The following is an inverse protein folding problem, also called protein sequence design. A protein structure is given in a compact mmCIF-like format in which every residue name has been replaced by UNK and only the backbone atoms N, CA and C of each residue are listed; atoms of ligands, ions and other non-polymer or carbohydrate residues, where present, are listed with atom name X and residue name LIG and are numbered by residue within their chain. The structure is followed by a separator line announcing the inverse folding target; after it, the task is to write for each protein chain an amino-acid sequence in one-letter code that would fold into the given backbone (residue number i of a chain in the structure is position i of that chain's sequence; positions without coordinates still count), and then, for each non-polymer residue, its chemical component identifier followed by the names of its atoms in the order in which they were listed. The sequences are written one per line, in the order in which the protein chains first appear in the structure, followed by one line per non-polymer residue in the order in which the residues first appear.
data_IF_333825209125
#
_entry.id   IF_333825209125
#
_cell.length_a   1.000
_cell.length_b   1.000
_cell.length_c   1.000
_cell.angle_alpha   90.00
_cell.angle_beta   90.00
_cell.angle_gamma   90.00
#
_symmetry.space_group_name_H-M   'P 1'
#
loop_
_entity.id
_entity.type
_entity.pdbx_description
1 polymer ?
#
# COMPACT_ATOMS: atom_id res chain seq x y z
N UNK A 1 -29.28 18.05 -14.90
CA UNK A 1 -28.38 16.44 -14.72
C UNK A 1 -27.14 16.88 -14.95
N UNK A 2 -25.96 16.77 -14.00
CA UNK A 2 -24.88 16.97 -14.32
C UNK A 2 -24.13 16.16 -15.75
N UNK A 3 -23.44 17.01 -16.35
CA UNK A 3 -22.98 16.06 -17.47
C UNK A 3 -22.13 15.15 -17.57
N UNK A 4 -21.17 14.97 -16.16
CA UNK A 4 -20.33 14.25 -15.95
C UNK A 4 -20.93 13.14 -15.73
N UNK A 5 -21.80 13.46 -14.25
CA UNK A 5 -22.30 11.82 -13.90
C UNK A 5 -23.29 11.02 -15.02
N UNK A 6 -23.61 11.87 -16.38
CA UNK A 6 -24.01 10.78 -17.47
C UNK A 6 -23.32 10.04 -18.06
N UNK A 7 -21.80 10.47 -18.18
CA UNK A 7 -20.69 10.13 -18.81
C UNK A 7 -20.11 8.82 -18.19
N UNK A 8 -20.13 8.90 -16.84
CA UNK A 8 -19.81 7.97 -15.79
C UNK A 8 -20.69 7.08 -16.03
N UNK A 9 -21.93 7.56 -16.00
CA UNK A 9 -22.98 6.38 -15.85
C UNK A 9 -22.89 5.28 -17.41
N UNK A 10 -22.76 6.12 -18.60
CA UNK A 10 -23.34 5.10 -19.90
C UNK A 10 -21.02 4.53 -19.78
N UNK A 11 -20.32 4.91 -19.29
CA UNK A 11 -19.03 4.16 -19.74
C UNK A 11 -18.79 2.86 -18.59
N UNK A 12 -19.90 2.94 -17.73
CA UNK A 12 -19.63 1.82 -16.52
C UNK A 12 -20.79 0.40 -17.34
N UNK A 13 -21.64 0.68 -17.87
CA UNK A 13 -22.53 0.22 -19.00
C UNK A 13 -21.90 -0.77 -19.98
N UNK A 14 -20.89 -0.38 -20.15
CA UNK A 14 -20.02 -0.59 -21.25
C UNK A 14 -18.63 -1.32 -21.10
N UNK A 15 -18.51 -1.32 -19.53
CA UNK A 15 -17.07 -1.54 -18.73
C UNK A 15 -17.07 -3.30 -18.99
N UNK A 16 -16.18 -4.13 -19.39
CA UNK A 16 -16.36 -5.70 -18.85
C UNK A 16 -16.02 -6.05 -16.99
N UNK A 17 -17.17 -7.28 -16.97
CA UNK A 17 -16.68 -7.72 -15.91
C UNK A 17 -15.69 -7.85 -14.77
N UNK A 18 -14.80 -8.04 -15.23
CA UNK A 18 -13.25 -8.18 -14.36
C UNK A 18 -12.91 -6.75 -14.36
N UNK A 19 -13.04 -5.29 -15.15
CA UNK A 19 -12.67 -4.56 -15.45
C UNK A 19 -13.42 -3.39 -14.22
N UNK A 20 -15.14 -4.53 -14.01
CA UNK A 20 -16.00 -3.31 -13.38
C UNK A 20 -15.30 -3.72 -11.77
N UNK A 21 -14.96 -4.52 -11.49
CA UNK A 21 -14.10 -5.32 -10.02
C UNK A 21 -13.18 -3.94 -9.99
N UNK A 22 -12.04 -4.01 -10.71
CA UNK A 22 -11.50 -2.95 -10.41
C UNK A 22 -11.75 -1.78 -10.46
N UNK A 23 -12.36 -0.93 -11.05
CA UNK A 23 -13.13 0.27 -10.66
C UNK A 23 -13.71 0.32 -9.33
N UNK A 24 -14.35 -0.66 -8.87
CA UNK A 24 -14.77 -0.72 -7.60
C UNK A 24 -14.04 -0.97 -6.89
N UNK A 25 -12.73 -1.47 -6.33
CA UNK A 25 -11.55 -1.30 -5.78
C UNK A 25 -11.47 0.55 -5.25
N UNK A 26 -10.90 0.78 -6.87
CA UNK A 26 -10.34 1.95 -7.06
C UNK A 26 -10.99 2.81 -5.91
N UNK A 27 -12.38 2.79 -6.33
CA UNK A 27 -13.38 4.20 -6.05
C UNK A 27 -13.43 3.68 -4.10
N UNK A 28 -13.55 2.06 -3.62
CA UNK A 28 -13.32 1.78 -2.25
C UNK A 28 -12.20 2.40 -1.73
N UNK A 29 -11.03 2.30 -2.55
CA UNK A 29 -9.55 3.28 -2.51
C UNK A 29 -9.65 4.55 -2.25
N UNK A 30 -10.76 5.85 -3.12
CA UNK A 30 -10.29 6.95 -3.28
C UNK A 30 -10.87 7.10 -1.59
N UNK A 31 -11.79 6.45 -1.43
CA UNK A 31 -12.61 6.33 0.14
C UNK A 31 -12.03 6.73 0.98
N UNK A 32 -11.39 5.14 1.08
CA UNK A 32 -10.31 4.98 2.20
C UNK A 32 -9.16 5.95 2.73
N UNK A 33 -8.84 6.38 1.25
CA UNK A 33 -8.08 7.60 1.17
C UNK A 33 -8.22 9.16 1.48
N UNK A 34 -9.44 9.50 2.26
CA UNK A 34 -10.26 10.43 2.08
C UNK A 34 -10.01 10.27 3.73
N UNK A 35 -10.55 9.20 4.16
CA UNK A 35 -10.02 8.81 5.82
C UNK A 35 -8.90 8.65 6.27
N UNK A 36 -8.13 8.49 5.61
CA UNK A 36 -6.65 8.19 5.91
C UNK A 36 -5.67 8.83 4.76
N UNK A 37 -6.05 10.02 4.96
CA UNK A 37 -4.75 10.84 3.64
C UNK A 37 -3.73 10.91 4.81
N UNK A 38 -2.78 10.74 3.77
CA UNK A 38 -1.43 10.35 4.01
C UNK A 38 -0.90 12.00 4.32
N UNK A 39 -0.24 12.23 5.35
CA UNK A 39 0.63 13.42 5.65
C UNK A 39 1.20 13.50 5.36
N UNK A 40 2.35 14.68 5.19
CA UNK A 40 3.37 15.06 4.63
C UNK A 40 4.33 14.48 4.83
N UNK A 41 4.64 13.65 6.07
CA UNK A 41 5.57 13.37 7.04
C UNK A 41 5.73 11.69 5.57
N UNK A 42 4.47 11.59 5.61
CA UNK A 42 4.38 9.84 5.11
C UNK A 42 4.73 9.82 3.52
N UNK A 43 4.59 11.49 2.91
CA UNK A 43 5.41 12.03 1.74
C UNK A 43 6.39 11.66 1.21
N UNK A 44 6.83 12.50 2.19
CA UNK A 44 8.25 12.98 2.24
C UNK A 44 9.42 11.72 2.66
N UNK A 45 8.92 10.40 3.08
CA UNK A 45 9.17 9.53 3.11
C UNK A 45 9.28 8.31 2.24
N UNK A 46 8.03 8.78 1.37
CA UNK A 46 7.89 7.89 0.29
C UNK A 46 8.68 8.15 -0.91
N UNK A 47 8.68 9.47 -1.03
CA UNK A 47 9.52 10.49 -1.87
C UNK A 47 11.23 10.46 -1.78
N UNK A 48 11.38 10.16 -0.53
CA UNK A 48 12.51 10.20 -0.33
C UNK A 48 13.64 9.11 -1.01
N UNK A 49 14.97 9.96 -0.95
CA UNK A 49 16.42 9.60 -2.37
C UNK A 49 16.64 8.54 -1.42
N UNK A 50 16.47 7.24 -1.61
CA UNK A 50 17.52 5.99 -1.09
C UNK A 50 18.54 5.86 -1.90
N UNK A 51 19.25 6.61 -2.65
CA UNK A 51 20.14 6.41 -3.40
C UNK A 51 21.28 6.48 -2.54
N UNK A 52 21.25 7.10 -1.28
CA UNK A 52 22.36 7.31 -0.06
C UNK A 52 22.20 6.09 0.43
N UNK A 53 21.87 4.95 0.73
CA UNK A 53 21.28 3.88 1.78
C UNK A 53 22.31 3.53 1.95
N UNK A 54 23.28 3.10 0.56
CA UNK A 54 24.48 2.61 0.75
C UNK A 54 26.29 3.49 1.59
N UNK A 55 25.72 4.44 1.29
CA UNK A 55 26.80 5.24 2.33
C UNK A 55 26.56 5.26 3.70
N UNK A 56 25.21 4.34 4.79
CA UNK A 56 24.84 4.43 5.91
C UNK A 56 25.21 3.11 6.19
N UNK A 57 26.30 3.04 8.18
CA UNK A 57 26.71 2.23 8.45
C UNK A 57 25.45 1.06 8.61
N UNK A 58 25.33 -0.20 8.29
CA UNK A 58 24.04 -1.02 8.45
C UNK A 58 23.68 -0.73 9.66
N UNK A 59 22.12 -0.60 10.20
CA UNK A 59 21.53 -0.38 11.61
C UNK A 59 22.07 -1.56 12.32
N UNK A 60 22.79 -1.36 13.74
CA UNK A 60 23.28 -2.75 14.38
C UNK A 60 21.82 -2.56 15.72
N UNK A 61 21.07 -3.14 15.39
CA UNK A 61 20.19 -3.11 16.70
C UNK A 61 20.63 -3.23 17.99
N UNK A 62 20.17 -2.76 18.98
CA UNK A 62 21.00 -2.57 20.17
C UNK A 62 19.60 -3.82 20.90
N UNK A 63 20.12 -4.00 22.59
CA UNK A 63 19.80 -4.80 23.33
C UNK A 63 18.42 -3.95 23.84
N UNK A 64 17.10 -4.74 23.20
CA UNK A 64 16.00 -4.38 24.12
C UNK A 64 15.37 -3.52 22.80
N UNK A 65 15.58 -2.89 21.71
CA UNK A 65 14.98 -2.15 20.92
C UNK A 65 14.15 -3.66 19.60
N UNK A 66 14.82 -4.42 19.52
CA UNK A 66 13.65 -5.55 19.22
C UNK A 66 12.88 -6.06 20.22
N UNK A 67 11.53 -5.60 20.36
CA UNK A 67 10.33 -6.13 20.85
C UNK A 67 10.57 -8.11 20.62
N UNK A 68 10.43 -8.57 22.21
CA UNK A 68 10.39 -9.76 21.93
C UNK A 68 8.96 -10.30 21.50
N UNK A 69 8.77 -10.28 19.58
CA UNK A 69 8.04 -10.94 18.93
C UNK A 69 8.29 -12.21 18.22
N UNK A 70 6.36 -13.21 18.05
CA UNK A 70 6.72 -14.32 17.50
C UNK A 70 7.31 -14.10 15.99
N UNK A 71 9.13 -15.28 16.28
CA UNK A 71 9.78 -15.19 15.05
C UNK A 71 8.86 -15.54 13.89
N UNK A 72 9.59 -14.16 12.99
CA UNK A 72 9.01 -14.09 11.71
C UNK A 72 9.67 -14.66 10.07
N UNK A 73 9.47 -15.92 9.83
CA UNK A 73 10.56 -16.09 8.87
C UNK A 73 9.63 -15.62 7.80
N UNK A 74 10.36 -15.56 6.28
CA UNK A 74 9.80 -15.19 5.06
C UNK A 74 10.40 -15.90 4.47
N UNK A 75 9.62 -17.19 3.73
CA UNK A 75 10.00 -18.18 2.88
C UNK A 75 10.28 -17.85 1.32
N UNK A 76 10.61 -17.61 0.66
CA UNK A 76 11.23 -16.64 -0.52
C UNK A 76 10.34 -17.55 -1.87
N UNK A 77 10.46 -18.98 -1.56
CA UNK A 77 9.88 -20.22 -2.41
C UNK A 77 8.50 -20.10 -2.63
N UNK A 78 7.67 -19.68 -1.52
CA UNK A 78 6.22 -19.83 -1.67
C UNK A 78 5.39 -18.18 -1.00
N UNK A 79 6.43 -17.37 -1.20
CA UNK A 79 6.37 -15.87 -0.57
C UNK A 79 5.19 -16.01 0.52
N UNK A 80 5.18 -16.81 1.34
CA UNK A 80 4.51 -17.03 2.92
C UNK A 80 5.67 -16.55 3.75
N UNK A 81 4.51 -15.79 4.66
CA UNK A 81 5.12 -15.33 5.91
C UNK A 81 4.70 -16.87 6.88
N UNK A 82 5.75 -17.64 7.62
CA UNK A 82 5.61 -17.84 8.77
C UNK A 82 5.76 -17.87 10.01
N UNK A 83 4.88 -17.76 10.99
CA UNK A 83 5.33 -17.09 12.56
C UNK A 83 5.51 -18.13 13.29
N UNK A 84 6.87 -18.19 13.71
CA UNK A 84 6.77 -19.50 14.83
C UNK A 84 6.23 -19.22 16.12
N UNK A 85 5.21 -20.32 16.10
CA UNK A 85 4.49 -20.58 17.59
C UNK A 85 5.98 -21.74 18.52
#
# INVERSE_FOLDING_TARGET
MNTIKSEIVQRLEIIPDDKLREVLSFLNYLVWQTENSRTQEDTDWLESDLSGLDNYEPYEWQEGELQEGLPVKFVSETGKIEIGL
#
